data_IF_467889858367
#
_entry.id   IF_467889858367
#
_cell.length_a   1.000
_cell.length_b   1.000
_cell.length_c   1.000
_cell.angle_alpha   90.00
_cell.angle_beta   90.00
_cell.angle_gamma   90.00
#
_symmetry.space_group_name_H-M   'P 1'
#
loop_
_entity.id
_entity.type
_entity.pdbx_description
1 polymer ?
#
# COMPACT_ATOMS: atom_id res chain seq x y z
N UNK A 1 18.35 -65.60 -33.17
CA UNK A 1 19.42 -64.73 -32.71
C UNK A 1 19.11 -63.49 -33.65
N UNK A 2 18.62 -62.47 -33.05
CA UNK A 2 17.98 -61.21 -34.04
C UNK A 2 18.84 -59.89 -32.72
N UNK A 3 19.99 -59.68 -33.00
CA UNK A 3 20.45 -58.06 -32.77
C UNK A 3 19.77 -56.36 -33.06
N UNK A 4 19.23 -56.61 -32.07
CA UNK A 4 18.69 -54.85 -32.24
C UNK A 4 19.35 -53.44 -31.99
N UNK A 5 19.50 -52.20 -32.32
CA UNK A 5 19.92 -51.45 -32.20
C UNK A 5 19.73 -51.06 -30.45
N UNK A 6 21.00 -50.55 -29.69
CA UNK A 6 20.52 -50.08 -28.36
C UNK A 6 20.96 -48.25 -29.06
N UNK A 7 19.71 -47.63 -28.55
CA UNK A 7 19.69 -45.92 -28.72
C UNK A 7 20.08 -44.93 -27.50
N UNK A 8 21.06 -44.64 -28.03
CA UNK A 8 22.03 -43.88 -26.42
C UNK A 8 21.06 -42.67 -26.70
N UNK A 9 20.20 -42.76 -25.31
CA UNK A 9 20.08 -41.29 -24.94
C UNK A 9 20.95 -40.29 -24.42
N UNK A 10 21.32 -39.10 -24.77
CA UNK A 10 21.93 -37.91 -24.36
C UNK A 10 21.24 -36.99 -23.59
N UNK A 11 21.60 -37.26 -22.46
CA UNK A 11 20.81 -36.06 -20.84
C UNK A 11 21.67 -35.40 -21.84
N UNK A 12 20.95 -33.59 -21.62
CA UNK A 12 21.82 -32.44 -21.93
C UNK A 12 21.48 -31.89 -20.51
N UNK A 13 22.01 -31.85 -19.19
CA UNK A 13 22.26 -31.39 -18.46
C UNK A 13 22.12 -29.46 -18.29
N UNK A 14 21.03 -29.04 -18.24
CA UNK A 14 20.66 -27.59 -18.21
C UNK A 14 21.33 -26.98 -16.82
N UNK A 15 22.01 -26.69 -16.47
CA UNK A 15 22.25 -25.97 -15.18
C UNK A 15 21.11 -24.64 -15.21
N UNK A 16 20.46 -25.09 -14.22
CA UNK A 16 20.25 -23.32 -13.72
C UNK A 16 20.73 -22.76 -13.18
N UNK A 17 21.74 -22.06 -13.17
CA UNK A 17 21.80 -20.42 -12.55
C UNK A 17 20.91 -19.75 -11.84
N UNK A 18 20.67 -20.22 -10.81
CA UNK A 18 19.67 -19.43 -9.07
C UNK A 18 20.69 -18.16 -9.25
N UNK A 19 19.61 -17.09 -9.23
CA UNK A 19 20.33 -16.17 -8.79
C UNK A 19 20.60 -15.87 -7.26
N UNK A 20 21.66 -15.97 -6.27
CA UNK A 20 21.76 -15.59 -5.49
C UNK A 20 21.64 -14.54 -4.85
N UNK A 21 20.31 -13.91 -5.12
CA UNK A 21 19.87 -12.72 -4.53
C UNK A 21 20.01 -12.66 -3.40
N UNK A 22 21.15 -11.98 -2.19
CA UNK A 22 21.49 -12.14 -1.19
C UNK A 22 20.06 -10.66 -0.14
N UNK A 23 19.32 -11.56 0.00
CA UNK A 23 18.19 -10.36 0.82
C UNK A 23 18.64 -9.77 1.65
N UNK A 24 20.21 -9.62 2.03
CA UNK A 24 20.06 -8.84 3.88
C UNK A 24 20.87 -7.43 3.04
N UNK A 25 20.56 -6.90 2.11
CA UNK A 25 21.05 -5.79 1.73
C UNK A 25 19.75 -4.68 1.77
N UNK A 26 18.88 -5.09 2.90
CA UNK A 26 18.00 -3.70 3.24
C UNK A 26 18.28 -2.86 4.71
N UNK A 27 19.72 -3.06 5.20
CA UNK A 27 20.24 -2.62 5.92
C UNK A 27 20.31 -1.30 6.07
N UNK A 28 19.47 -0.65 7.09
CA UNK A 28 19.45 0.86 7.29
C UNK A 28 21.36 0.76 7.82
N UNK A 29 21.33 1.82 6.54
CA UNK A 29 23.30 2.38 7.34
C UNK A 29 23.07 3.23 9.07
N UNK A 30 23.15 2.85 9.96
CA UNK A 30 23.13 3.17 11.21
C UNK A 30 23.72 4.51 11.63
N UNK A 31 23.87 5.39 10.61
CA UNK A 31 24.43 6.80 10.63
C UNK A 31 23.84 7.88 11.84
N UNK A 32 24.58 8.02 12.58
CA UNK A 32 24.32 8.79 13.58
C UNK A 32 24.69 9.95 13.21
N UNK A 33 23.12 10.55 11.82
CA UNK A 33 22.67 12.02 11.45
C UNK A 33 21.30 12.39 11.84
N UNK A 34 20.51 13.15 11.78
CA UNK A 34 19.04 13.52 11.77
C UNK A 34 18.78 13.41 10.13
N UNK A 35 18.35 12.50 9.87
CA UNK A 35 17.98 12.36 8.11
C UNK A 35 17.00 13.46 8.21
N UNK A 36 16.46 14.58 8.44
CA UNK A 36 15.82 15.71 7.00
C UNK A 36 15.41 14.46 6.13
N UNK A 37 14.36 14.01 6.14
CA UNK A 37 13.65 13.62 4.77
C UNK A 37 13.48 15.26 3.92
N UNK A 38 14.65 15.82 3.06
CA UNK A 38 14.34 16.58 2.40
C UNK A 38 13.15 16.23 0.96
N UNK A 39 12.32 16.36 1.91
CA UNK A 39 11.28 16.54 0.38
C UNK A 39 12.10 17.64 -0.28
N UNK A 40 12.26 17.73 -1.56
CA UNK A 40 13.11 18.37 -2.41
C UNK A 40 11.78 18.38 -3.24
N UNK A 41 10.56 19.28 -2.62
CA UNK A 41 9.58 19.61 -3.90
C UNK A 41 10.04 21.26 -4.46
N UNK A 42 10.51 20.62 -5.63
CA UNK A 42 11.25 21.98 -6.26
C UNK A 42 9.53 22.32 -6.88
N UNK A 43 8.72 23.29 -5.72
CA UNK A 43 7.83 23.97 -6.28
C UNK A 43 8.48 25.23 -6.92
N UNK A 44 8.29 25.53 -8.04
CA UNK A 44 8.90 26.48 -8.82
C UNK A 44 7.73 27.67 -8.52
N UNK A 45 7.40 28.08 -7.22
CA UNK A 45 7.15 29.40 -6.76
C UNK A 45 7.33 30.32 -6.98
N UNK A 46 7.74 31.59 -7.54
CA UNK A 46 8.22 33.14 -7.25
C UNK A 46 7.41 33.44 -6.24
N UNK A 47 8.47 33.39 -4.73
CA UNK A 47 7.83 34.39 -4.20
C UNK A 47 9.10 34.25 -2.72
N UNK A 48 10.05 35.32 -2.25
CA UNK A 48 10.58 35.89 -1.52
C UNK A 48 11.22 34.87 -0.23
N UNK A 49 12.33 34.93 -0.01
CA UNK A 49 13.43 34.07 0.79
C UNK A 49 12.94 34.26 2.01
N UNK A 50 12.85 33.39 3.02
CA UNK A 50 12.86 33.59 4.65
C UNK A 50 13.78 32.34 4.82
N UNK A 51 15.24 32.86 6.04
CA UNK A 51 15.87 31.84 6.07
C UNK A 51 15.17 31.48 7.53
N UNK A 52 14.27 31.12 7.73
CA UNK A 52 13.32 30.80 9.05
C UNK A 52 13.50 29.45 9.08
N UNK A 53 14.45 28.25 9.44
CA UNK A 53 14.21 26.78 9.73
C UNK A 53 13.20 26.67 10.12
N UNK A 54 12.35 26.02 9.42
CA UNK A 54 11.30 25.14 9.83
C UNK A 54 11.16 24.38 10.67
N UNK A 55 10.46 25.06 11.86
CA UNK A 55 10.35 24.95 13.51
C UNK A 55 10.50 22.96 12.99
N UNK A 56 11.05 22.14 13.64
CA UNK A 56 11.19 20.86 14.06
C UNK A 56 9.98 20.16 14.14
N UNK A 57 8.91 19.75 13.44
CA UNK A 57 7.99 18.50 13.28
C UNK A 57 7.97 17.70 14.24
N UNK A 58 7.70 17.34 15.74
CA UNK A 58 7.85 16.05 16.58
C UNK A 58 6.42 15.38 16.26
N UNK A 59 6.39 14.39 15.87
CA UNK A 59 5.38 13.26 15.88
C UNK A 59 5.26 12.82 17.42
N UNK A 60 3.78 12.89 17.84
CA UNK A 60 3.23 13.04 19.27
C UNK A 60 3.91 11.46 19.17
N UNK A 61 4.26 10.99 20.50
CA UNK A 61 4.57 9.96 20.88
C UNK A 61 3.46 8.74 21.52
N UNK A 62 2.64 7.49 20.32
CA UNK A 62 1.12 6.88 21.42
C UNK A 62 1.46 5.58 20.60
N UNK A 63 0.96 4.71 21.56
CA UNK A 63 1.35 3.31 21.10
C UNK A 63 0.90 2.74 19.31
N UNK A 64 2.04 2.13 19.10
CA UNK A 64 2.12 1.63 17.54
C UNK A 64 0.73 1.10 17.16
N UNK A 65 0.63 1.28 15.93
CA UNK A 65 -0.40 0.88 14.85
C UNK A 65 -0.05 0.53 13.91
N UNK A 66 -0.71 -0.64 13.25
CA UNK A 66 -0.94 -1.13 11.82
C UNK A 66 -2.43 -1.00 11.15
N UNK A 67 -2.60 -0.17 10.13
CA UNK A 67 -3.45 -0.81 9.27
C UNK A 67 -2.98 -1.36 7.86
N UNK A 68 -3.65 -2.73 7.83
CA UNK A 68 -3.62 -2.86 6.46
C UNK A 68 -4.47 -2.13 5.51
N UNK A 69 -4.51 -2.17 3.65
CA UNK A 69 -5.67 -2.13 3.04
C UNK A 69 -5.30 -3.06 1.72
N UNK A 70 -6.13 -3.46 1.21
CA UNK A 70 -6.21 -4.28 -0.02
C UNK A 70 -6.14 -3.36 -0.63
N UNK A 71 -4.96 -3.34 -1.74
CA UNK A 71 -4.85 -2.60 -3.16
C UNK A 71 -4.32 -3.68 -3.75
N UNK A 72 -4.36 -5.05 -4.19
CA UNK A 72 -4.30 -5.81 -4.97
C UNK A 72 -5.18 -5.68 -6.09
N UNK A 73 -4.64 -5.41 -7.34
CA UNK A 73 -5.47 -4.84 -8.19
C UNK A 73 -6.69 -5.68 -8.85
N UNK A 74 -5.96 -7.03 -9.34
CA UNK A 74 -7.05 -8.46 -9.84
C UNK A 74 -7.31 -9.44 -8.86
N UNK A 75 -7.94 -8.92 -7.63
CA UNK A 75 -7.86 -9.91 -6.39
C UNK A 75 -9.47 -8.93 -6.21
N UNK A 76 -10.45 -10.11 -5.73
CA UNK A 76 -11.57 -9.09 -4.81
C UNK A 76 -11.12 -9.20 -3.68
N UNK A 77 -10.22 -9.98 -2.88
CA UNK A 77 -10.11 -10.05 -1.51
C UNK A 77 -8.32 -10.85 -1.25
N UNK A 78 -8.12 -10.41 -0.05
CA UNK A 78 -6.70 -10.87 0.55
C UNK A 78 -7.14 -11.11 1.46
N UNK A 79 -6.25 -12.05 1.68
CA UNK A 79 -5.60 -12.42 3.65
C UNK A 79 -3.93 -11.89 3.76
N UNK A 80 -3.57 -11.96 4.73
CA UNK A 80 -2.43 -11.87 5.22
C UNK A 80 -1.82 -12.86 6.35
N UNK A 81 -0.22 -12.99 6.14
CA UNK A 81 -0.03 -13.94 6.65
C UNK A 81 1.74 -13.69 7.15
N UNK A 82 2.00 -13.10 8.95
CA UNK A 82 2.81 -12.36 9.61
C UNK A 82 3.87 -13.73 9.54
N UNK A 83 4.68 -13.80 9.29
CA UNK A 83 5.84 -14.90 9.33
C UNK A 83 7.09 -14.37 10.46
N UNK A 84 7.44 -15.37 11.55
CA UNK A 84 8.70 -14.94 12.03
C UNK A 84 9.82 -15.30 10.95
N UNK A 85 10.56 -13.93 10.59
CA UNK A 85 12.27 -13.94 9.72
C UNK A 85 12.84 -14.18 10.83
N UNK A 86 14.14 -14.76 10.38
CA UNK A 86 14.10 -15.91 9.92
C UNK A 86 13.16 -17.18 10.57
N UNK A 87 12.69 -17.92 9.58
CA UNK A 87 11.65 -19.24 9.25
C UNK A 87 12.00 -19.56 11.15
N UNK A 88 11.61 -19.97 12.29
CA UNK A 88 11.50 -21.11 13.13
C UNK A 88 10.86 -22.19 13.08
N UNK A 89 10.67 -23.04 13.88
CA UNK A 89 9.84 -24.26 13.74
C UNK A 89 9.02 -23.68 15.27
N UNK A 90 7.75 -23.92 14.60
CA UNK A 90 6.66 -23.87 15.66
C UNK A 90 5.83 -22.24 14.85
N UNK A 91 6.11 -21.68 14.59
CA UNK A 91 5.37 -20.50 13.72
C UNK A 91 4.31 -20.95 13.55
N UNK A 92 2.83 -20.55 14.46
CA UNK A 92 1.72 -20.69 14.39
C UNK A 92 0.81 -19.62 14.33
N UNK A 93 1.17 -18.74 13.11
CA UNK A 93 0.82 -17.77 12.33
C UNK A 93 -0.46 -17.95 11.84
N UNK A 94 -1.74 -17.33 12.17
CA UNK A 94 -2.98 -18.12 10.83
C UNK A 94 -3.48 -16.62 9.98
N UNK A 95 -3.73 -16.94 8.87
CA UNK A 95 -4.28 -16.18 7.73
C UNK A 95 -5.15 -15.22 8.88
N UNK A 96 -4.67 -13.83 8.39
CA UNK A 96 -5.46 -12.45 9.04
C UNK A 96 -5.70 -11.27 7.70
N UNK A 97 -6.98 -10.96 8.36
CA UNK A 97 -8.24 -11.33 8.81
C UNK A 97 -8.68 -12.60 8.93
N UNK A 98 -9.65 -12.82 9.66
CA UNK A 98 -9.78 -14.45 9.53
C UNK A 98 -11.21 -14.54 8.04
N UNK A 99 -11.58 -13.13 8.10
CA UNK A 99 -12.56 -12.85 6.74
C UNK A 99 -11.17 -12.22 6.13
N UNK A 100 -11.48 -12.58 4.90
CA UNK A 100 -10.75 -11.69 3.88
C UNK A 100 -11.24 -10.69 3.48
N UNK A 101 -9.88 -9.91 3.41
CA UNK A 101 -10.25 -8.37 3.02
C UNK A 101 -10.34 -7.72 1.81
N UNK A 102 -11.87 -7.28 1.91
CA UNK A 102 -12.10 -7.44 -0.03
C UNK A 102 -11.24 -6.13 -0.44
N UNK A 103 -11.70 -5.61 -1.74
CA UNK A 103 -10.59 -5.16 -2.20
C UNK A 103 -11.13 -3.39 -1.39
N UNK A 104 -9.92 -2.69 -1.76
CA UNK A 104 -10.19 -1.35 -0.98
C UNK A 104 -10.44 -1.22 0.62
N UNK A 105 -10.59 -1.90 1.49
CA UNK A 105 -11.29 -1.80 2.86
C UNK A 105 -9.75 -2.19 3.50
N UNK A 106 -9.72 -1.47 4.71
CA UNK A 106 -8.81 -1.77 5.73
C UNK A 106 -9.14 -2.24 6.89
N UNK A 107 -8.39 -3.04 7.78
CA UNK A 107 -8.27 -3.67 8.60
C UNK A 107 -6.99 -2.71 9.70
N UNK A 108 -7.30 -2.20 10.91
CA UNK A 108 -6.16 -1.61 11.97
C UNK A 108 -6.34 -2.60 12.98
N UNK A 109 -4.94 -2.30 13.72
CA UNK A 109 -5.16 -3.15 15.09
C UNK A 109 -3.87 -2.45 15.83
N UNK A 110 -3.64 -2.73 17.18
CA UNK A 110 -2.37 -1.89 18.07
C UNK A 110 -1.21 -2.98 17.84
N UNK A 111 0.11 -2.60 18.01
CA UNK A 111 1.09 -3.31 18.56
C UNK A 111 1.65 -3.00 19.45
N UNK A 112 2.50 -4.10 20.25
CA UNK A 112 2.79 -5.29 19.87
C UNK A 112 1.32 -6.30 20.33
N UNK A 113 0.39 -6.78 19.02
CA UNK A 113 -0.64 -7.76 19.19
C UNK A 113 -0.74 -8.65 18.18
N UNK A 114 -1.46 -9.96 18.05
CA UNK A 114 -1.52 -10.76 17.15
C UNK A 114 -2.34 -9.92 16.74
N UNK A 115 -1.51 -10.08 14.87
CA UNK A 115 -1.26 -11.44 14.51
C UNK A 115 0.15 -11.20 14.19
N UNK A 116 0.77 -10.46 14.49
CA UNK A 116 2.09 -9.91 14.62
C UNK A 116 2.93 -10.93 15.55
N UNK A 117 3.75 -11.56 15.00
CA UNK A 117 5.16 -12.05 16.24
C UNK A 117 5.88 -11.45 17.17
N UNK A 118 5.21 -12.23 18.16
CA UNK A 118 6.54 -11.24 19.49
C UNK A 118 7.37 -11.09 19.30
N UNK A 119 8.60 -11.70 18.34
CA UNK A 119 10.08 -11.52 18.14
C UNK A 119 10.04 -11.55 16.87
N UNK A 120 11.72 -11.40 16.74
CA UNK A 120 12.04 -11.74 15.11
C UNK A 120 11.92 -10.58 14.06
N UNK A 121 12.45 -10.28 13.31
CA UNK A 121 11.47 -9.87 12.01
C UNK A 121 10.05 -10.50 11.53
N UNK A 122 9.71 -9.72 10.59
CA UNK A 122 8.06 -9.91 10.14
C UNK A 122 8.56 -10.10 8.40
N UNK A 123 8.10 -11.49 8.13
CA UNK A 123 7.69 -11.49 6.58
C UNK A 123 6.30 -11.76 6.58
N UNK A 124 6.32 -10.63 5.33
CA UNK A 124 4.61 -10.75 4.93
C UNK A 124 4.29 -11.29 3.71
N UNK A 125 3.56 -12.22 4.17
CA UNK A 125 3.03 -13.52 2.84
C UNK A 125 1.16 -12.64 2.65
N UNK A 126 1.23 -12.56 1.34
CA UNK A 126 -0.54 -12.29 0.98
C UNK A 126 -0.88 -13.63 0.59
N UNK A 127 -1.93 -13.98 0.82
CA UNK A 127 -2.90 -15.04 0.31
C UNK A 127 -4.29 -14.21 -0.66
N UNK A 128 -4.32 -15.04 -1.95
CA UNK A 128 -5.46 -14.32 -2.78
C UNK A 128 -6.10 -15.79 -3.72
N UNK A 129 -7.04 -15.30 -4.20
CA UNK A 129 -7.91 -16.34 -5.15
C UNK A 129 -8.60 -17.19 -4.21
N UNK A 130 -8.20 -18.75 -4.36
CA UNK A 130 -8.51 -19.91 -3.37
C UNK A 130 -8.83 -19.85 -2.06
N UNK A 131 -9.15 -18.21 -1.44
CA UNK A 131 -9.28 -18.24 0.07
C UNK A 131 -9.82 -18.91 0.77
N UNK A 132 -11.46 -19.78 0.28
CA UNK A 132 -12.16 -20.27 1.08
C UNK A 132 -11.61 -21.89 1.32
N UNK A 133 -11.00 -22.28 0.22
CA UNK A 133 -10.15 -23.43 0.82
C UNK A 133 -8.93 -23.49 1.80
N UNK A 134 -8.25 -22.23 2.20
CA UNK A 134 -7.27 -21.99 3.01
C UNK A 134 -7.70 -23.07 4.43
N UNK A 135 -9.32 -22.82 4.97
CA UNK A 135 -9.57 -23.61 6.03
C UNK A 135 -9.19 -23.33 7.81
N UNK A 136 -8.47 -24.10 8.06
CA UNK A 136 -7.59 -23.84 9.26
C UNK A 136 -6.00 -24.09 8.89
N UNK A 137 -5.64 -24.13 7.66
CA UNK A 137 -3.85 -24.48 7.22
C UNK A 137 -3.44 -23.05 8.16
N UNK A 138 -1.93 -23.63 8.64
CA UNK A 138 -1.29 -22.13 9.04
C UNK A 138 -0.38 -21.50 7.97
N UNK A 139 -0.34 -20.46 8.63
CA UNK A 139 0.47 -20.02 7.19
C UNK A 139 1.48 -20.24 6.53
N UNK A 140 2.39 -20.79 8.19
CA UNK A 140 3.63 -21.26 7.54
C UNK A 140 3.86 -22.28 6.39
N UNK A 141 2.38 -23.28 6.58
CA UNK A 141 2.47 -24.48 5.90
C UNK A 141 1.66 -23.65 4.57
N UNK A 142 0.94 -22.72 4.04
CA UNK A 142 0.39 -21.92 3.30
C UNK A 142 1.99 -21.65 2.51
N UNK A 143 3.25 -21.11 2.99
CA UNK A 143 4.10 -20.28 2.64
C UNK A 143 5.24 -21.24 1.92
N UNK A 144 5.49 -22.35 2.78
CA UNK A 144 6.43 -23.46 2.11
C UNK A 144 5.77 -24.10 1.08
N UNK A 145 4.22 -24.93 0.82
CA UNK A 145 3.87 -25.33 0.03
C UNK A 145 2.36 -24.80 -0.61
N UNK A 146 2.93 -23.51 -1.54
CA UNK A 146 1.58 -23.38 -2.10
C UNK A 146 0.59 -23.94 -2.93
N UNK A 147 1.55 -24.92 -3.20
CA UNK A 147 0.78 -26.16 -5.09
C UNK A 147 -0.53 -26.83 -4.16
N UNK A 148 -0.58 -27.03 -2.72
CA UNK A 148 -1.38 -27.50 -1.68
C UNK A 148 -2.82 -27.44 -2.14
N UNK A 149 -3.21 -26.11 -2.19
CA UNK A 149 -4.11 -25.52 -2.69
C UNK A 149 -4.28 -25.20 -3.82
N UNK A 150 -5.41 -25.70 -4.87
CA UNK A 150 -5.04 -25.59 -6.03
C UNK A 150 -6.10 -23.83 -6.12
N UNK A 151 -4.81 -22.94 -7.24
CA UNK A 151 -5.75 -21.72 -7.24
C UNK A 151 -5.70 -20.72 -6.04
N UNK A 152 -4.64 -20.90 -5.16
CA UNK A 152 -4.63 -20.44 -4.12
C UNK A 152 -3.10 -19.44 -4.71
N UNK A 153 -2.86 -18.28 -4.66
CA UNK A 153 -1.87 -17.62 -4.66
C UNK A 153 -1.06 -17.37 -3.55
N UNK A 154 0.24 -17.33 -3.30
CA UNK A 154 0.68 -17.33 -1.85
C UNK A 154 2.04 -16.36 -2.46
N UNK A 155 2.09 -15.06 -2.43
CA UNK A 155 2.93 -14.04 -2.77
C UNK A 155 3.45 -13.52 -1.24
N UNK A 156 5.33 -13.71 -1.33
CA UNK A 156 5.91 -13.13 -0.13
C UNK A 156 6.03 -11.09 -0.68
N UNK A 157 5.88 -10.62 0.15
CA UNK A 157 6.01 -9.38 -0.45
C UNK A 157 7.39 -8.26 0.62
N UNK A 158 8.35 -9.97 1.11
CA UNK A 158 9.92 -8.86 1.98
C UNK A 158 9.29 -8.83 3.42
N UNK A 159 10.49 -8.43 4.19
CA UNK A 159 10.58 -8.72 5.64
C UNK A 159 10.53 -7.07 6.06
N UNK A 160 9.44 -6.75 7.28
CA UNK A 160 9.72 -6.03 7.95
C UNK A 160 10.63 -5.91 8.95
N UNK A 161 11.46 -4.99 9.11
CA UNK A 161 12.79 -4.92 10.48
C UNK A 161 11.54 -5.12 11.68
N UNK A 162 11.75 -5.52 12.96
CA UNK A 162 11.28 -5.71 14.41
C UNK A 162 11.17 -4.12 14.58
N UNK A 163 11.97 -3.32 14.53
CA UNK A 163 12.33 -2.04 14.98
C UNK A 163 11.81 -0.92 14.08
N UNK A 164 11.29 -1.03 13.33
CA UNK A 164 10.48 -0.48 12.13
C UNK A 164 8.50 -0.64 12.91
N UNK A 165 8.11 -1.92 13.17
CA UNK A 165 6.68 -2.10 13.91
C UNK A 165 6.75 -1.74 15.24
N UNK A 166 8.02 -1.70 15.94
CA UNK A 166 8.22 -1.16 17.27
C UNK A 166 7.96 0.51 17.51
N UNK A 167 8.35 1.22 16.32
CA UNK A 167 8.26 2.70 16.30
C UNK A 167 7.32 3.49 16.90
N UNK A 168 7.18 4.24 17.20
CA UNK A 168 5.70 4.67 18.34
C UNK A 168 4.92 5.33 16.98
N UNK A 169 4.85 5.17 15.89
CA UNK A 169 4.12 5.40 14.67
C UNK A 169 3.17 4.91 14.44
N UNK A 170 2.14 5.20 13.59
CA UNK A 170 0.96 4.66 13.09
C UNK A 170 1.45 4.32 11.28
N UNK A 171 1.29 2.97 11.20
CA UNK A 171 1.93 2.43 9.92
C UNK A 171 0.91 1.92 9.16
N UNK A 172 1.26 2.27 7.80
CA UNK A 172 0.33 1.94 6.74
C UNK A 172 0.83 0.50 5.95
N UNK A 173 0.26 -0.61 5.23
CA UNK A 173 0.50 -0.87 4.74
C UNK A 173 -0.53 -1.72 3.25
N UNK A 174 -0.09 -1.63 2.00
CA UNK A 174 -0.45 -2.01 1.07
C UNK A 174 -0.27 -3.03 -0.03
N UNK A 175 -0.50 -4.21 -0.03
CA UNK A 175 -0.02 -4.69 -1.06
C UNK A 175 -1.37 -4.04 -2.15
N UNK A 176 -0.46 -4.37 -3.74
CA UNK A 176 -0.45 -3.13 -4.31
C UNK A 176 -0.23 -4.06 -5.73
N UNK A 177 -0.39 -4.01 -6.89
CA UNK A 177 -0.50 -4.33 -8.46
C UNK A 177 -1.34 -5.66 -8.88
N UNK A 178 -0.55 -6.56 -9.92
CA UNK A 178 -1.50 -7.78 -9.99
C UNK A 178 -0.92 -8.48 -9.55
N UNK A 179 -1.86 -9.61 -9.02
CA UNK A 179 -0.93 -11.38 -8.66
C UNK A 179 -1.10 -12.76 -9.81
N UNK A 180 -2.14 -12.46 -10.06
CA UNK A 180 -2.44 -13.40 -11.15
C UNK A 180 -1.68 -13.23 -12.46
N UNK A 181 -1.54 -14.76 -12.87
CA UNK A 181 -0.84 -14.75 -14.18
C UNK A 181 -1.77 -14.83 -15.08
N UNK A 182 -1.02 -14.39 -16.66
CA UNK A 182 -2.13 -14.68 -17.92
C UNK A 182 -3.51 -14.08 -18.48
N UNK A 183 -3.02 -12.49 -17.50
CA UNK A 183 -3.59 -11.06 -17.85
C UNK A 183 -2.70 -10.86 -19.51
N UNK A 184 -3.66 -11.04 -20.74
CA UNK A 184 -2.60 -10.76 -21.75
C UNK A 184 -4.01 -10.17 -22.91
N UNK A 185 -3.83 -8.78 -22.04
CA UNK A 185 -4.85 -7.46 -23.00
C UNK A 185 -4.27 -6.55 -23.12
N UNK A 186 -4.52 -5.46 -23.68
CA UNK A 186 -4.37 -4.19 -24.25
C UNK A 186 -4.42 -3.19 -23.13
N UNK A 187 -5.01 -3.43 -22.14
CA UNK A 187 -5.13 -2.71 -20.81
C UNK A 187 -3.84 -3.29 -19.92
N UNK A 188 -3.73 -4.50 -20.23
CA UNK A 188 -2.43 -4.46 -18.93
C UNK A 188 -1.56 -4.06 -18.75
N UNK A 189 -0.66 -3.31 -19.42
CA UNK A 189 0.00 -2.26 -18.81
C UNK A 189 -0.63 -1.01 -17.83
N UNK A 190 -1.74 -0.63 -18.33
CA UNK A 190 -2.15 0.56 -17.83
C UNK A 190 -2.67 -0.14 -16.41
N UNK A 191 -3.22 -1.09 -16.26
CA UNK A 191 -3.50 -2.02 -14.98
C UNK A 191 -2.25 -2.37 -14.12
N UNK A 192 -1.56 -3.19 -14.66
CA UNK A 192 -0.90 -4.10 -14.19
C UNK A 192 0.60 -3.06 -13.87
N UNK A 193 1.06 -2.50 -14.48
CA UNK A 193 2.27 -1.67 -15.21
C UNK A 193 2.79 -2.00 -15.97
N UNK A 194 3.86 -1.35 -16.56
CA UNK A 194 5.10 -1.47 -17.93
C UNK A 194 5.83 -2.86 -17.46
N UNK A 195 6.01 -3.39 -16.11
CA UNK A 195 6.91 -4.69 -15.73
C UNK A 195 5.64 -5.81 -16.16
N UNK A 196 4.97 -5.32 -16.06
CA UNK A 196 3.86 -7.07 -15.90
C UNK A 196 4.10 -7.64 -17.33
N UNK A 197 4.31 -9.10 -17.52
CA UNK A 197 4.17 -10.00 -18.16
C UNK A 197 3.16 -11.08 -17.78
N UNK A 198 2.53 -11.77 -18.57
CA UNK A 198 1.52 -12.89 -18.38
C UNK A 198 1.65 -13.41 -17.38
N UNK A 199 3.20 -13.83 -17.47
CA UNK A 199 4.13 -15.26 -16.55
C UNK A 199 5.14 -14.34 -15.68
N UNK A 200 4.95 -13.40 -15.37
CA UNK A 200 5.43 -12.24 -14.19
C UNK A 200 4.90 -11.31 -13.89
N UNK A 201 3.87 -11.49 -12.69
CA UNK A 201 3.35 -10.42 -12.20
C UNK A 201 3.94 -9.61 -11.26
N UNK A 202 3.27 -8.21 -10.68
CA UNK A 202 3.81 -7.31 -10.43
C UNK A 202 3.80 -6.92 -9.00
N UNK A 203 4.13 -7.89 -7.80
CA UNK A 203 3.34 -7.54 -6.81
C UNK A 203 4.16 -6.66 -5.93
N UNK A 204 3.59 -5.20 -5.53
CA UNK A 204 4.42 -4.73 -4.81
C UNK A 204 3.81 -4.20 -3.34
N UNK A 205 4.17 -3.79 -2.88
CA UNK A 205 4.19 -2.82 -1.26
C UNK A 205 4.31 -1.51 -1.18
N UNK A 206 3.15 -0.96 -0.81
CA UNK A 206 3.36 0.37 0.12
C UNK A 206 3.63 0.10 1.61
N UNK A 207 4.78 0.91 2.48
CA UNK A 207 4.42 0.54 3.67
C UNK A 207 5.17 2.03 4.71
N UNK A 208 4.77 2.95 4.73
CA UNK A 208 5.05 4.13 5.38
C UNK A 208 4.08 4.53 6.53
N UNK A 209 4.84 5.73 7.32
CA UNK A 209 4.31 6.39 8.75
C UNK A 209 3.33 7.47 8.21
N UNK A 210 1.94 7.50 8.81
CA UNK A 210 1.29 8.26 8.77
C UNK A 210 1.68 9.21 9.50
N UNK A 211 1.49 10.73 9.40
CA UNK A 211 1.71 11.82 10.21
C UNK A 211 0.41 11.96 11.69
N UNK A 212 0.86 11.79 13.08
CA UNK A 212 -0.32 12.35 14.23
C UNK A 212 -0.27 13.42 14.55
N UNK A 213 0.62 14.33 13.90
CA UNK A 213 1.04 15.83 14.09
C UNK A 213 -1.14 16.53 13.87
N UNK A 214 -1.59 16.76 14.66
CA UNK A 214 -3.04 17.40 15.10
C UNK A 214 -2.90 18.69 14.71
N UNK A 215 -3.62 19.58 14.47
CA UNK A 215 -3.84 21.12 14.65
C UNK A 215 -5.36 21.20 14.78
N UNK A 216 -5.79 21.89 16.26
CA UNK A 216 -7.19 22.15 16.56
C UNK A 216 -8.04 22.96 15.93
N UNK A 217 -7.58 23.97 14.88
CA UNK A 217 -8.51 24.48 14.09
C UNK A 217 -8.85 23.95 12.69
N UNK A 218 -8.05 22.87 11.84
CA UNK A 218 -7.83 22.28 11.01
C UNK A 218 -7.77 20.71 11.04
N UNK A 219 -8.41 20.09 9.37
CA UNK A 219 -8.18 18.65 9.72
C UNK A 219 -7.21 18.56 9.09
N UNK A 220 -6.30 17.83 9.38
CA UNK A 220 -4.73 17.35 8.96
C UNK A 220 -5.35 16.36 7.78
N UNK A 221 -4.67 16.45 6.29
CA UNK A 221 -5.04 15.60 5.22
C UNK A 221 -3.64 15.51 4.72
N UNK A 222 -3.64 13.54 4.35
CA UNK A 222 -1.97 13.46 3.59
C UNK A 222 -2.95 12.54 2.30
N UNK A 223 -2.29 12.69 1.50
CA UNK A 223 -2.28 11.76 0.64
C UNK A 223 -1.60 10.42 0.23
N UNK A 224 -2.23 9.39 0.12
CA UNK A 224 -0.65 8.00 -0.29
C UNK A 224 -1.32 7.24 -1.31
N UNK A 225 -0.35 7.39 -2.19
CA UNK A 225 0.00 6.30 -3.72
C UNK A 225 0.45 5.13 -3.71
N UNK A 226 -0.59 4.18 -3.73
CA UNK A 226 -0.62 3.05 -4.27
C UNK A 226 -0.97 2.21 -5.18
N UNK A 227 -1.02 3.37 -5.89
CA UNK A 227 -1.55 2.88 -7.45
C UNK A 227 -0.80 1.97 -8.15
N UNK A 228 -1.09 0.93 -8.70
CA UNK A 228 -0.30 -0.14 -9.61
C UNK A 228 -0.69 0.16 -10.68
N UNK A 229 0.03 0.53 -11.92
CA UNK A 229 0.40 0.80 -13.53
C UNK A 229 0.97 1.82 -13.55
N UNK A 230 1.22 2.37 -12.69
CA UNK A 230 2.22 3.46 -12.79
C UNK A 230 3.42 4.21 -12.09
N UNK A 231 4.30 4.27 -12.67
CA UNK A 231 5.55 5.05 -12.27
C UNK A 231 5.49 7.11 -11.77
N UNK A 232 4.11 7.24 -12.19
CA UNK A 232 3.98 8.84 -12.28
C UNK A 232 3.67 9.01 -10.97
N UNK A 233 3.70 9.92 -10.40
CA UNK A 233 3.98 11.29 -9.48
C UNK A 233 1.94 11.65 -9.64
N UNK A 234 1.55 11.49 -8.57
CA UNK A 234 -0.03 11.98 -8.40
C UNK A 234 -0.14 13.02 -7.62
N UNK A 235 -0.94 14.30 -8.13
CA UNK A 235 -1.54 15.38 -7.09
C UNK A 235 -2.81 14.79 -6.95
N UNK A 236 -3.29 15.06 -5.33
CA UNK A 236 -4.01 14.70 -4.74
C UNK A 236 -4.78 15.95 -4.27
N UNK A 237 -5.71 16.47 -5.28
CA UNK A 237 -7.25 18.11 -4.75
C UNK A 237 -8.24 17.40 -3.59
N UNK A 238 -8.98 18.27 -2.97
CA UNK A 238 -10.17 18.22 -2.70
C UNK A 238 -10.62 19.67 -2.22
N UNK A 239 -12.00 19.06 -3.60
CA UNK A 239 -12.50 20.07 -3.41
C UNK A 239 -14.17 20.27 -2.88
N UNK A 240 -14.14 21.06 -1.91
CA UNK A 240 -15.42 21.17 -0.89
C UNK A 240 -16.50 21.29 -1.49
N UNK A 241 -17.61 20.53 -0.96
CA UNK A 241 -18.97 20.80 -1.00
C UNK A 241 -19.58 22.06 -1.36
N UNK A 242 -18.95 22.97 -0.72
CA UNK A 242 -19.81 24.44 -0.50
C UNK A 242 -18.68 25.38 -1.38
N UNK A 243 -17.40 25.28 -1.80
CA UNK A 243 -16.77 25.50 -2.40
C UNK A 243 -16.34 24.93 -3.94
N UNK A 244 -15.69 25.94 -5.21
CA UNK A 244 -14.98 25.35 -6.04
C UNK A 244 -13.92 25.72 -5.92
N UNK A 245 -13.56 25.86 -4.61
CA UNK A 245 -11.86 26.54 -4.67
C UNK A 245 -11.16 24.89 -4.55
N UNK A 246 -10.54 24.43 -5.25
CA UNK A 246 -9.51 23.19 -4.70
C UNK A 246 -8.41 23.71 -3.81
N UNK A 247 -7.92 22.31 -3.65
CA UNK A 247 -7.04 22.36 -2.36
C UNK A 247 -5.95 21.05 -2.47
N UNK A 248 -4.91 21.82 -3.12
CA UNK A 248 -4.06 20.39 -3.03
C UNK A 248 -3.58 19.97 -1.77
N UNK A 249 -3.89 18.84 -1.52
CA UNK A 249 -3.54 17.94 -0.43
C UNK A 249 -2.13 17.23 -1.01
N UNK A 250 -1.94 16.60 -1.67
CA UNK A 250 -0.85 15.68 -2.09
C UNK A 250 -0.25 16.57 -3.13
N UNK A 251 1.15 16.54 -3.42
CA UNK A 251 1.50 17.34 -4.85
C UNK A 251 3.22 16.47 -4.93
N UNK A 252 2.91 15.98 -5.99
CA UNK A 252 3.85 15.01 -6.60
C UNK A 252 4.47 14.07 -5.63
N UNK A 253 3.40 12.97 -5.44
CA UNK A 253 2.84 11.82 -4.75
C UNK A 253 3.56 10.84 -5.42
N UNK A 254 4.51 10.44 -5.27
CA UNK A 254 5.19 9.19 -5.55
C UNK A 254 4.72 7.77 -5.34
N UNK A 255 5.35 6.77 -5.86
CA UNK A 255 4.10 5.53 -5.40
C UNK A 255 4.97 5.19 -4.48
N UNK A 256 4.54 4.85 -3.19
CA UNK A 256 4.99 4.07 -1.60
C UNK A 256 4.84 5.35 -0.67
N UNK A 257 4.63 6.78 -1.44
CA UNK A 257 5.36 7.56 -0.83
C UNK A 257 3.43 8.15 0.03
N UNK A 258 3.56 9.01 1.28
CA UNK A 258 2.46 9.46 2.33
C UNK A 258 2.72 11.05 2.53
N UNK A 259 2.49 11.64 1.88
CA UNK A 259 2.79 13.17 1.88
C UNK A 259 1.67 14.04 1.65
N UNK A 260 1.55 15.50 2.61
CA UNK A 260 2.78 15.91 2.98
C UNK A 260 3.11 15.37 4.36
N UNK A 261 3.91 15.63 4.88
CA UNK A 261 4.50 15.27 6.41
C UNK A 261 5.26 16.67 6.75
N UNK A 262 4.52 17.47 7.53
CA UNK A 262 3.28 17.08 8.38
C UNK A 262 1.93 17.08 7.21
N UNK A 263 0.68 16.94 7.53
CA UNK A 263 0.02 16.78 6.60
C UNK A 263 -0.44 18.60 6.72
N UNK A 264 -1.24 18.06 5.58
CA UNK A 264 -1.92 19.56 5.28
C UNK A 264 -2.84 20.17 5.92
N UNK A 265 -3.16 21.09 6.14
CA UNK A 265 -3.90 21.75 6.89
C UNK A 265 -4.83 23.16 6.36
N UNK A 266 -5.11 23.51 5.60
CA UNK A 266 -5.86 24.41 4.41
C UNK A 266 -7.12 24.02 4.66
N UNK A 267 -7.57 23.30 5.22
CA UNK A 267 -9.32 22.89 5.77
C UNK A 267 -9.52 22.82 6.99
N UNK A 268 -10.34 23.48 7.22
CA UNK A 268 -11.67 23.38 8.33
C UNK A 268 -12.66 21.86 8.06
N UNK A 269 -13.40 22.14 9.33
CA UNK A 269 -14.75 21.28 9.90
C UNK A 269 -15.55 21.98 8.72
N UNK A 270 -15.76 23.47 9.35
CA UNK A 270 -16.27 24.00 9.07
C UNK A 270 -16.56 24.50 7.34
N UNK A 271 -15.14 24.23 6.52
CA UNK A 271 -14.84 24.79 4.98
C UNK A 271 -15.43 23.63 4.10
N UNK A 272 -15.02 21.86 4.92
CA UNK A 272 -15.53 21.01 4.34
C UNK A 272 -16.85 20.85 4.42
N UNK A 273 -17.75 21.58 5.44
CA UNK A 273 -19.45 21.40 5.21
C UNK A 273 -19.88 20.13 4.47
N UNK A 274 -20.22 19.40 5.38
CA UNK A 274 -20.90 18.17 4.77
C UNK A 274 -19.46 16.82 3.82
N UNK A 275 -18.67 16.71 4.73
CA UNK A 275 -17.41 15.62 3.68
C UNK A 275 -17.87 14.89 2.59
N UNK A 276 -19.15 14.12 2.92
CA UNK A 276 -19.66 13.11 1.84
C UNK A 276 -19.90 13.45 0.69
N UNK A 277 -20.25 14.73 0.67
CA UNK A 277 -20.37 15.88 -0.67
C UNK A 277 -18.99 16.06 -1.71
N UNK A 278 -18.11 16.51 -0.75
CA UNK A 278 -16.73 17.24 -1.04
C UNK A 278 -16.74 15.76 -2.13
N UNK A 279 -15.38 16.88 -2.82
CA UNK A 279 -14.69 15.56 -4.17
C UNK A 279 -13.73 15.56 -4.33
N UNK A 280 -12.60 14.07 -4.34
CA UNK A 280 -11.08 14.25 -4.60
C UNK A 280 -10.30 14.39 -5.88
N UNK A 281 -9.99 15.20 -6.58
CA UNK A 281 -9.26 15.08 -7.51
C UNK A 281 -8.25 14.38 -8.01
N UNK A 282 -7.84 13.75 -8.90
CA UNK A 282 -6.30 13.04 -8.91
C UNK A 282 -5.92 13.37 -10.15
N UNK A 283 -4.85 13.47 -10.06
CA UNK A 283 -3.86 14.60 -11.81
C UNK A 283 -2.69 13.90 -11.56
N UNK A 284 -2.51 12.64 -12.74
CA UNK A 284 -0.90 12.58 -13.11
C UNK A 284 -0.26 13.48 -13.94
N UNK A 285 1.04 13.72 -13.22
CA UNK A 285 2.30 14.17 -13.62
C UNK A 285 2.74 13.71 -15.06
N UNK A 286 3.15 14.56 -16.15
CA UNK A 286 2.74 15.78 -16.31
C UNK A 286 1.08 15.45 -17.58
N UNK A 287 0.37 16.22 -16.38
CA UNK A 287 -1.30 16.00 -16.84
C UNK A 287 -1.99 17.53 -16.46
N UNK A 288 -1.94 18.48 -15.23
CA UNK A 288 -2.79 19.41 -15.19
C UNK A 288 -3.71 18.97 -15.03
N UNK A 289 -4.16 18.19 -15.61
CA UNK A 289 -6.37 18.23 -16.30
C UNK A 289 -6.44 16.66 -15.16
N UNK A 290 -8.17 16.79 -14.72
CA UNK A 290 -8.58 15.99 -13.77
C UNK A 290 -8.17 14.68 -14.59
N UNK A 291 -7.64 13.28 -14.40
CA UNK A 291 -7.57 11.90 -14.38
C UNK A 291 -9.17 11.53 -13.96
N UNK A 292 -8.81 11.72 -12.96
CA UNK A 292 -10.35 11.10 -12.24
C UNK A 292 -10.45 12.20 -11.13
N UNK A 293 -11.75 11.89 -10.39
CA UNK A 293 -13.03 12.58 -9.82
C UNK A 293 -14.08 11.76 -8.66
N UNK A 294 -13.50 11.64 -7.28
CA UNK A 294 -14.31 10.64 -6.14
C UNK A 294 -14.85 11.42 -5.40
N UNK A 295 -15.78 10.61 -4.98
CA UNK A 295 -16.46 11.58 -3.46
C UNK A 295 -15.72 11.20 -2.44
N UNK A 296 -15.63 12.59 -1.76
CA UNK A 296 -14.83 12.04 -0.44
C UNK A 296 -15.97 11.30 0.37
N UNK A 297 -16.99 10.81 0.17
CA UNK A 297 -18.17 10.25 0.82
C UNK A 297 -17.95 8.46 0.51
N UNK A 298 -17.31 8.49 -0.96
CA UNK A 298 -17.22 6.67 -1.31
C UNK A 298 -15.86 6.38 -0.42
N UNK A 299 -14.76 7.74 -0.39
CA UNK A 299 -13.96 7.20 0.12
C UNK A 299 -13.71 6.72 1.73
N UNK A 300 -14.67 7.58 2.26
CA UNK A 300 -15.46 7.55 3.86
C UNK A 300 -16.08 5.89 3.67
N UNK A 301 -16.69 5.63 3.33
CA UNK A 301 -17.59 4.33 3.21
C UNK A 301 -16.36 3.36 2.75
N UNK A 302 -15.84 3.42 1.63
CA UNK A 302 -14.18 2.37 1.76
C UNK A 302 -13.57 2.21 3.04
N UNK A 303 -13.41 3.18 3.67
CA UNK A 303 -12.35 3.54 5.26
C UNK A 303 -12.63 2.94 6.19
N UNK A 304 -14.65 3.32 6.34
CA UNK A 304 -15.29 3.13 7.76
C UNK A 304 -15.29 3.96 7.98
N UNK A 305 -14.72 5.25 7.48
CA UNK A 305 -15.54 6.05 7.93
C UNK A 305 -16.25 6.64 8.20
N UNK A 306 -16.86 8.40 8.97
CA UNK A 306 -18.15 8.76 8.55
C UNK A 306 -17.51 10.17 8.86
N UNK A 307 -18.40 11.06 8.56
CA UNK A 307 -18.27 12.71 8.75
C UNK A 307 -18.00 12.89 10.24
N UNK A 308 -17.92 12.66 11.25
CA UNK A 308 -17.52 12.57 12.78
C UNK A 308 -15.52 12.73 12.42
N UNK A 309 -15.12 12.22 11.86
CA UNK A 309 -13.81 11.50 11.55
C UNK A 309 -13.22 13.22 11.19
N UNK A 310 -13.75 13.85 10.20
CA UNK A 310 -13.57 14.79 9.65
C UNK A 310 -13.71 15.98 10.55
N UNK A 311 -13.19 16.56 11.70
CA UNK A 311 -13.24 17.22 12.51
C UNK A 311 -12.01 18.21 12.59
N UNK A 312 -12.09 19.58 13.35
CA UNK A 312 -11.15 19.73 13.24
C UNK A 312 -9.98 18.96 14.36
N UNK A 313 -8.75 18.74 14.20
CA UNK A 313 -7.81 18.22 15.51
C UNK A 313 -8.07 16.92 14.89
N UNK A 314 -8.71 15.79 13.67
CA UNK A 314 -8.58 14.80 13.13
C UNK A 314 -7.33 14.86 12.14
N UNK A 315 -6.89 14.00 11.48
CA UNK A 315 -5.88 13.38 10.79
C UNK A 315 -6.73 12.38 9.98
N UNK A 316 -6.50 12.00 8.44
CA UNK A 316 -6.74 11.68 7.65
C UNK A 316 -6.12 11.65 6.42
N UNK A 317 -5.39 10.41 6.38
CA UNK A 317 -5.27 9.87 4.90
C UNK A 317 -6.19 9.35 3.95
N UNK A 318 -5.68 10.24 2.61
CA UNK A 318 -6.30 9.66 1.34
C UNK A 318 -5.60 8.81 0.28
N UNK A 319 -6.09 7.65 0.21
CA UNK A 319 -5.04 6.52 0.32
C UNK A 319 -5.83 6.03 -1.67
N UNK A 320 -4.99 6.50 -2.47
CA UNK A 320 -5.19 6.19 -3.66
C UNK A 320 -4.76 4.75 -3.89
N UNK A 321 -5.83 4.22 -4.47
CA UNK A 321 -5.41 2.22 -5.24
C UNK A 321 -6.22 2.25 -6.46
N UNK A 322 -5.62 1.25 -6.52
CA UNK A 322 -6.19 0.75 -8.16
C UNK A 322 -5.07 1.04 -8.97
N UNK A 323 -5.71 0.81 -10.36
CA UNK A 323 -5.09 0.86 -11.60
C UNK A 323 -4.68 2.28 -12.04
N UNK A 324 -3.95 2.85 -13.15
CA UNK A 324 -4.26 3.91 -13.44
C UNK A 324 -5.41 4.89 -13.38
N UNK A 325 -5.55 6.04 -12.89
CA UNK A 325 -6.83 7.31 -12.89
C UNK A 325 -7.57 7.31 -14.03
N UNK A 326 -8.87 7.04 -14.19
CA UNK A 326 -9.74 7.14 -15.13
C UNK A 326 -9.36 6.09 -15.46
N UNK A 327 -9.05 4.85 -15.59
CA UNK A 327 -9.51 3.46 -16.14
C UNK A 327 -10.42 2.86 -15.57
N UNK A 328 -11.59 2.67 -15.97
CA UNK A 328 -12.94 2.23 -15.52
C UNK A 328 -12.52 0.81 -15.58
N UNK A 329 -13.62 0.28 -14.35
CA UNK A 329 -13.59 -1.39 -13.88
C UNK A 329 -13.50 -1.98 -15.16
N UNK A 330 -13.02 -3.71 -15.05
CA UNK A 330 -12.96 -4.23 -16.12
C UNK A 330 -13.44 -5.59 -15.68
N UNK A 331 -13.46 -6.44 -16.52
CA UNK A 331 -13.36 -8.50 -16.37
C UNK A 331 -13.20 -9.04 -15.48
N UNK A 332 -11.36 -8.09 -15.16
CA UNK A 332 -10.97 -8.79 -14.15
C UNK A 332 -10.39 -7.68 -13.23
N UNK A 333 -10.36 -6.69 -13.28
CA UNK A 333 -9.37 -5.72 -12.46
C UNK A 333 -10.53 -5.10 -11.49
N UNK A 334 -10.31 -4.90 -10.67
CA UNK A 334 -11.05 -3.67 -9.51
C UNK A 334 -10.93 -2.32 -10.08
N UNK A 335 -11.78 -1.10 -10.02
CA UNK A 335 -11.60 0.07 -10.53
C UNK A 335 -10.56 0.90 -9.49
N UNK A 336 -10.02 1.97 -10.03
CA UNK A 336 -9.37 3.00 -9.08
C UNK A 336 -10.09 3.92 -8.70
N UNK A 337 -9.45 3.68 -7.00
CA UNK A 337 -10.86 4.25 -5.85
C UNK A 337 -9.79 5.21 -4.71
N UNK A 338 -10.42 5.68 -3.97
CA UNK A 338 -9.94 6.39 -2.82
C UNK A 338 -10.39 5.59 -1.24
N UNK A 339 -9.90 5.51 -0.59
CA UNK A 339 -9.57 5.01 0.77
C UNK A 339 -9.16 5.97 1.86
N UNK A 340 -10.78 6.75 2.87
CA UNK A 340 -10.29 8.01 3.48
C UNK A 340 -9.47 6.51 4.85
N UNK A 341 -8.21 7.28 5.54
CA UNK A 341 -8.08 6.84 6.81
C UNK A 341 -8.05 7.42 7.83
N UNK A 342 -7.98 7.16 8.82
CA UNK A 342 -7.59 7.91 10.32
C UNK A 342 -6.16 7.69 10.74
N UNK A 343 -5.15 8.31 10.28
CA UNK A 343 -4.12 8.47 11.04
C UNK A 343 -3.65 7.94 12.05
N UNK A 344 -4.62 8.23 13.36
CA UNK A 344 -4.44 7.30 14.56
C UNK A 344 -5.80 7.31 15.48
N UNK A 345 -6.40 6.56 14.81
CA UNK A 345 -7.61 5.32 15.19
C UNK A 345 -8.09 5.40 16.20
#
# INVERSE_FOLDING_TARGET
MRTGPVTTFLFLGLSFLACEGSHTDLGVEQTTAASTVAATSSSTGAGAGNEGGAPTIVEPDKPPKLTLVNGVIDQPAIQFCFLVSPPEAGDAATPFPETPLAYAKPVAFALPSDPIPAAGDVEVVVLTGALSAVGSVGCRELADDPVAIPDLIVQSLGVIPRDALEMQRSLLLVPTGCFAMGHDDAMTPLICGDAYEPDTPTPNILIGPMSRVVEFDAIGLQAANAIGGTSLTVDTGVVPATSPSERTVGDDVGFGAILPFPPYRGLSSSELEGPSGAAIRTYLDPGGTVNDEILLGEAMENGGLSAEDFQNGTNVVLLGVGPTPGSTEGPWWNPFTYVALRADP
#
